data_IF_179894894901
#
_entry.id   IF_179894894901
#
_cell.length_a   1.000
_cell.length_b   1.000
_cell.length_c   1.000
_cell.angle_alpha   90.00
_cell.angle_beta   90.00
_cell.angle_gamma   90.00
#
_symmetry.space_group_name_H-M   'P 1'
#
loop_
_entity.id
_entity.type
_entity.pdbx_description
1 polymer ?
#
# COMPACT_ATOMS: atom_id res chain seq x y z
N UNK A 1 31.72 -4.29 -47.08
CA UNK A 1 30.81 -3.00 -47.05
C UNK A 1 29.82 -2.89 -45.47
N UNK A 2 29.83 -4.50 -44.62
CA UNK A 2 28.81 -5.06 -43.95
C UNK A 2 28.94 -4.87 -42.16
N UNK A 3 30.25 -4.82 -42.31
CA UNK A 3 31.09 -4.69 -40.91
C UNK A 3 30.88 -3.23 -40.18
N UNK A 4 30.70 -2.26 -41.03
CA UNK A 4 29.98 -1.07 -40.62
C UNK A 4 28.86 -0.65 -40.19
N UNK A 5 27.66 -1.62 -40.84
CA UNK A 5 26.57 -1.60 -40.61
C UNK A 5 25.88 -2.17 -38.95
N UNK A 6 27.02 -3.28 -38.41
CA UNK A 6 26.43 -3.90 -37.47
C UNK A 6 27.06 -3.01 -36.55
N UNK A 7 28.10 -2.39 -36.33
CA UNK A 7 28.51 -1.85 -35.39
C UNK A 7 27.83 -0.65 -34.52
N UNK A 8 27.09 0.60 -35.63
CA UNK A 8 25.99 0.84 -35.93
C UNK A 8 24.91 0.41 -35.50
N UNK A 9 24.27 -0.81 -35.19
CA UNK A 9 22.94 -1.34 -34.67
C UNK A 9 23.50 -1.53 -33.44
N UNK A 10 24.53 -1.63 -33.03
CA UNK A 10 24.72 -1.95 -31.65
C UNK A 10 24.87 -0.80 -30.61
N UNK A 11 25.39 0.46 -31.29
CA UNK A 11 25.25 1.17 -31.15
C UNK A 11 24.14 2.04 -30.19
N UNK A 12 22.60 1.49 -30.82
CA UNK A 12 22.14 2.16 -30.57
C UNK A 12 20.76 1.31 -29.32
N UNK A 13 21.75 0.50 -29.00
CA UNK A 13 20.99 -0.38 -28.09
C UNK A 13 21.11 -0.03 -26.66
N UNK A 14 22.06 1.09 -26.78
CA UNK A 14 22.16 1.57 -25.08
C UNK A 14 21.28 3.13 -25.03
N UNK A 15 20.08 2.50 -25.65
CA UNK A 15 18.75 3.84 -24.77
C UNK A 15 18.98 3.58 -23.47
N UNK A 16 19.58 4.86 -22.66
CA UNK A 16 19.62 4.56 -21.40
C UNK A 16 17.88 4.79 -20.98
N UNK A 17 17.44 4.12 -20.69
CA UNK A 17 15.81 3.74 -20.09
C UNK A 17 15.89 5.62 -19.25
N UNK A 18 15.22 6.33 -19.78
CA UNK A 18 14.53 7.43 -19.56
C UNK A 18 14.58 7.10 -18.13
N UNK A 19 14.14 7.17 -16.96
CA UNK A 19 13.69 7.19 -15.70
C UNK A 19 12.10 7.43 -15.97
N UNK A 20 11.70 7.07 -15.68
CA UNK A 20 9.73 7.48 -15.71
C UNK A 20 9.41 7.32 -13.98
N UNK A 21 9.06 8.26 -13.80
CA UNK A 21 8.76 8.59 -12.29
C UNK A 21 7.60 7.75 -11.85
N UNK A 22 6.88 6.88 -12.29
CA UNK A 22 5.50 6.62 -11.98
C UNK A 22 5.90 5.30 -11.61
N UNK A 23 6.59 4.55 -12.21
CA UNK A 23 6.85 2.91 -12.18
C UNK A 23 7.71 2.56 -10.89
N UNK A 24 8.34 3.02 -10.81
CA UNK A 24 9.59 3.13 -9.37
C UNK A 24 8.61 3.50 -8.09
N UNK A 25 8.14 4.34 -7.98
CA UNK A 25 7.42 5.00 -7.17
C UNK A 25 6.41 4.06 -6.46
N UNK A 26 5.54 3.33 -7.50
CA UNK A 26 4.46 2.58 -6.98
C UNK A 26 5.11 0.91 -6.74
N UNK A 27 5.92 0.83 -7.35
CA UNK A 27 7.10 -0.29 -6.75
C UNK A 27 7.69 -0.34 -5.15
N UNK A 28 7.93 1.28 -4.83
CA UNK A 28 8.19 1.32 -3.54
C UNK A 28 7.44 1.07 -2.80
N UNK A 29 6.03 1.84 -2.90
CA UNK A 29 5.18 1.51 -2.57
C UNK A 29 4.01 0.37 -2.03
N UNK A 30 4.02 -0.40 -3.18
CA UNK A 30 3.77 -1.71 -2.88
C UNK A 30 4.64 -2.63 -2.10
N UNK A 31 5.57 -2.35 -2.07
CA UNK A 31 7.01 -3.02 -1.57
C UNK A 31 6.71 -2.58 0.18
N UNK A 32 6.66 -1.34 0.82
CA UNK A 32 6.44 -0.43 1.60
C UNK A 32 5.26 -1.80 2.30
N UNK A 33 4.19 -1.39 1.45
CA UNK A 33 2.92 -1.93 2.28
C UNK A 33 2.76 -3.47 2.32
N UNK A 34 3.73 -4.12 1.54
CA UNK A 34 3.51 -5.95 1.59
C UNK A 34 4.40 -5.44 3.15
N UNK A 35 5.61 -4.76 3.40
CA UNK A 35 6.53 -5.10 4.71
C UNK A 35 5.88 -4.48 6.00
N UNK A 36 4.96 -3.78 5.71
CA UNK A 36 3.95 -3.35 6.63
C UNK A 36 2.91 -3.95 7.34
N UNK A 37 2.45 -4.90 6.49
CA UNK A 37 1.26 -5.89 6.43
C UNK A 37 2.35 -6.93 7.46
N UNK A 38 3.40 -7.55 6.86
CA UNK A 38 4.08 -8.22 7.54
C UNK A 38 4.21 -8.43 9.54
N UNK A 39 4.66 -6.57 9.15
CA UNK A 39 5.21 -6.30 10.72
C UNK A 39 4.26 -6.26 11.60
N UNK A 40 2.83 -5.70 11.01
CA UNK A 40 1.62 -5.64 11.84
C UNK A 40 0.83 -6.66 12.16
N UNK A 41 1.28 -8.09 11.18
CA UNK A 41 1.14 -9.76 11.55
C UNK A 41 1.80 -10.24 12.57
N UNK A 42 3.09 -9.49 12.48
CA UNK A 42 4.13 -10.15 13.56
C UNK A 42 3.52 -9.59 14.56
N UNK A 43 2.90 -8.42 15.12
CA UNK A 43 3.14 -7.46 15.89
C UNK A 43 2.29 -7.88 16.70
N UNK A 44 0.81 -8.33 16.28
CA UNK A 44 -0.64 -9.32 16.16
C UNK A 44 -0.46 -10.29 17.32
N UNK A 45 0.87 -11.02 15.86
CA UNK A 45 1.20 -12.32 17.25
C UNK A 45 1.75 -12.14 18.25
N UNK A 46 2.99 -11.14 18.30
CA UNK A 46 3.34 -11.08 19.67
C UNK A 46 2.57 -10.21 20.86
N UNK A 47 1.20 -9.85 20.72
CA UNK A 47 0.14 -9.47 21.37
C UNK A 47 -0.60 -10.05 21.65
N UNK A 48 -0.59 -11.15 20.79
CA UNK A 48 -1.84 -12.36 21.06
C UNK A 48 -3.03 -12.01 20.43
N UNK A 49 -3.40 -10.73 19.69
CA UNK A 49 -4.45 -10.22 19.30
C UNK A 49 -4.61 -9.86 17.41
N UNK A 50 -5.71 -9.91 16.92
CA UNK A 50 -6.00 -9.51 15.47
C UNK A 50 -5.12 -8.29 15.38
N UNK A 51 -4.74 -8.09 14.03
CA UNK A 51 -4.24 -7.03 12.79
C UNK A 51 -5.56 -6.12 13.13
N UNK A 52 -7.03 -6.48 13.62
CA UNK A 52 -7.79 -5.91 13.28
C UNK A 52 -8.01 -4.87 14.75
N UNK A 53 -7.01 -5.12 15.62
CA UNK A 53 -7.27 -4.97 17.30
C UNK A 53 -5.72 -3.85 17.04
N UNK A 54 -5.39 -3.75 15.97
CA UNK A 54 -4.16 -3.22 16.06
C UNK A 54 -4.46 -1.72 15.54
N UNK A 55 -4.06 -0.38 15.87
CA UNK A 55 -3.72 1.05 15.31
C UNK A 55 -2.36 1.05 14.68
N UNK A 56 -1.92 2.05 14.01
CA UNK A 56 -0.65 2.12 13.43
C UNK A 56 -0.60 3.35 12.99
N UNK A 57 0.01 4.15 12.95
CA UNK A 57 0.72 5.79 12.04
C UNK A 57 2.16 5.31 11.25
N UNK A 58 1.72 6.28 10.54
CA UNK A 58 3.27 6.23 9.77
C UNK A 58 3.62 7.79 9.41
N UNK A 59 4.75 8.13 9.97
CA UNK A 59 5.30 9.29 9.90
C UNK A 59 5.70 9.60 8.86
N UNK A 60 6.60 11.37 8.11
CA UNK A 60 6.81 11.28 7.00
C UNK A 60 8.52 10.59 6.73
N UNK A 61 8.80 10.12 7.87
CA UNK A 61 10.27 9.14 8.06
C UNK A 61 10.22 7.74 7.37
N UNK A 62 8.61 7.62 7.00
CA UNK A 62 8.63 6.07 6.64
C UNK A 62 8.55 5.34 8.51
N UNK A 63 9.07 5.75 9.75
CA UNK A 63 8.94 5.00 10.63
C UNK A 63 6.69 4.61 10.88
N UNK A 64 6.76 3.48 11.47
CA UNK A 64 5.62 2.70 11.69
C UNK A 64 5.16 2.40 13.37
N UNK A 65 4.39 3.30 13.71
CA UNK A 65 4.30 3.35 15.22
C UNK A 65 2.73 2.61 15.45
N UNK A 66 3.00 1.36 16.36
CA UNK A 66 2.53 0.37 16.37
C UNK A 66 1.61 -0.04 17.62
N UNK A 67 0.17 0.19 17.92
CA UNK A 67 -0.27 -0.03 19.35
C UNK A 67 -1.39 -0.28 19.41
N UNK A 68 -1.75 -1.43 20.34
CA UNK A 68 -3.41 -2.38 20.75
C UNK A 68 -4.17 -1.11 21.26
N UNK A 69 -5.43 -1.22 19.83
CA UNK A 69 -6.65 -0.36 20.24
C UNK A 69 -6.88 -0.80 21.93
N UNK A 70 -8.01 0.49 22.72
CA UNK A 70 -8.35 0.22 23.72
C UNK A 70 -9.74 -0.57 23.27
N UNK A 71 -10.39 -0.92 24.79
CA UNK A 71 -11.38 -1.70 24.58
C UNK A 71 -12.84 -0.43 23.88
N UNK A 72 -12.66 1.22 24.07
CA UNK A 72 -13.53 1.74 23.39
C UNK A 72 -13.26 2.41 21.86
N UNK A 73 -11.92 2.20 21.71
CA UNK A 73 -11.30 2.59 20.64
C UNK A 73 -11.80 1.40 18.91
N UNK A 74 -11.72 -0.31 19.98
CA UNK A 74 -12.89 -0.79 19.09
C UNK A 74 -14.06 -0.84 18.99
N UNK A 75 -14.40 -0.60 20.38
CA UNK A 75 -16.04 -0.38 19.77
C UNK A 75 -16.55 1.08 18.81
N UNK A 76 -16.10 1.56 19.29
CA UNK A 76 -15.71 2.87 18.26
C UNK A 76 -15.55 2.56 16.68
N UNK A 77 -14.82 1.66 16.47
CA UNK A 77 -14.34 1.10 15.01
C UNK A 77 -15.33 0.24 14.38
N UNK A 78 -15.94 -0.42 15.81
CA UNK A 78 -17.03 -1.57 14.92
C UNK A 78 -17.97 -0.62 14.28
N UNK A 79 -18.46 0.32 15.13
CA UNK A 79 -19.67 1.60 14.94
C UNK A 79 -19.57 1.98 13.49
N UNK A 80 -18.56 2.49 13.37
CA UNK A 80 -17.61 3.02 12.60
C UNK A 80 -17.97 2.01 10.98
N UNK A 81 -17.10 0.83 10.99
CA UNK A 81 -17.86 0.08 10.07
C UNK A 81 -19.04 -0.07 9.66
N UNK A 82 -19.92 -0.34 10.96
CA UNK A 82 -21.45 -0.80 10.31
C UNK A 82 -21.64 0.37 9.86
N UNK A 83 -21.59 1.97 10.46
CA UNK A 83 -21.91 3.17 9.53
C UNK A 83 -21.56 2.91 7.76
N UNK A 84 -19.86 2.79 7.86
CA UNK A 84 -19.77 3.03 6.52
C UNK A 84 -20.43 1.77 5.54
N UNK A 85 -20.75 0.52 6.04
CA UNK A 85 -21.61 -0.30 5.27
C UNK A 85 -23.27 0.02 4.75
N UNK A 86 -23.57 0.84 6.07
CA UNK A 86 -24.62 1.52 5.56
C UNK A 86 -24.78 2.71 4.78
N UNK A 87 -23.67 3.37 4.68
CA UNK A 87 -23.34 4.59 3.64
C UNK A 87 -23.05 4.09 2.59
N UNK A 88 -22.47 2.89 2.07
CA UNK A 88 -22.21 2.27 0.85
C UNK A 88 -23.60 1.52 0.17
N UNK A 89 -24.68 1.28 1.17
CA UNK A 89 -26.01 0.69 0.78
C UNK A 89 -26.68 1.86 0.01
N UNK A 90 -27.00 2.83 0.69
CA UNK A 90 -27.47 3.92 0.53
C UNK A 90 -26.95 4.50 -1.09
N UNK A 91 -25.63 4.24 -1.05
CA UNK A 91 -25.12 4.75 -2.28
C UNK A 91 -25.38 3.57 -3.42
N UNK A 92 -25.11 2.98 -3.06
CA UNK A 92 -25.73 1.78 -3.96
C UNK A 92 -27.26 1.81 -4.52
N UNK A 93 -28.50 2.16 -3.99
CA UNK A 93 -29.48 2.40 -3.65
C UNK A 93 -30.09 3.37 -4.83
N UNK A 94 -29.43 4.82 -4.01
CA UNK A 94 -29.01 5.92 -4.86
C UNK A 94 -28.54 5.91 -6.50
N UNK A 95 -27.88 4.64 -6.90
CA UNK A 95 -26.92 4.80 -8.30
C UNK A 95 -25.60 5.12 -8.12
N UNK A 96 -25.03 5.72 -6.84
CA UNK A 96 -24.01 6.47 -6.44
C UNK A 96 -22.72 6.03 -6.46
N UNK A 97 -22.51 4.72 -6.87
CA UNK A 97 -21.76 3.54 -7.01
C UNK A 97 -20.80 4.46 -8.32
N UNK A 98 -19.95 4.93 -8.51
CA UNK A 98 -19.07 5.28 -9.78
C UNK A 98 -17.80 4.13 -9.80
#
# INVERSE_FOLDING_TARGET
>A
MVAQAEQRKRARKRRSKIWTPGSDTEDIAEAFRAETKFMLEKIALEYGCSVEELKFCTNNLGMINVQRMTEEEMKEAEKNRRLEKFRKEIRKQKGLDD
#
